data_IF_192456250459
#
_entry.id   IF_192456250459
#
_cell.length_a   1.000
_cell.length_b   1.000
_cell.length_c   1.000
_cell.angle_alpha   90.00
_cell.angle_beta   90.00
_cell.angle_gamma   90.00
#
_symmetry.space_group_name_H-M   'P 1'
#
loop_
_entity.id
_entity.type
_entity.pdbx_description
1 polymer ?
#
# COMPACT_ATOMS: atom_id res chain seq x y z
N UNK A 1 9.89 -0.09 17.69
CA UNK A 1 8.71 0.65 16.96
C UNK A 1 8.75 0.63 15.40
N UNK A 2 7.31 0.15 14.99
CA UNK A 2 6.84 -0.46 13.57
C UNK A 2 6.12 0.91 12.99
N UNK A 3 6.83 1.34 12.09
CA UNK A 3 6.00 2.58 11.35
C UNK A 3 5.53 1.54 9.61
N UNK A 4 4.77 2.15 9.24
CA UNK A 4 4.42 1.79 7.82
C UNK A 4 3.73 2.79 6.83
N UNK A 5 4.40 3.19 5.60
CA UNK A 5 3.75 4.07 4.31
C UNK A 5 2.58 4.15 4.87
N UNK A 6 1.97 5.42 4.34
CA UNK A 6 0.49 5.05 3.85
C UNK A 6 -0.11 6.34 2.94
N UNK A 7 -1.07 6.24 1.89
CA UNK A 7 -1.88 7.52 1.39
C UNK A 7 -0.60 7.62 -0.14
N UNK A 8 -0.90 8.89 -0.51
CA UNK A 8 -0.09 9.78 -1.32
C UNK A 8 1.72 9.55 -0.86
N UNK A 9 1.97 8.95 -0.50
CA UNK A 9 3.48 8.46 0.10
C UNK A 9 3.42 6.94 -0.63
N UNK A 10 2.31 5.92 -0.41
CA UNK A 10 2.40 5.01 -1.00
C UNK A 10 1.98 4.70 -2.27
N UNK A 11 0.99 5.25 -3.02
CA UNK A 11 1.64 6.23 -4.59
C UNK A 11 2.74 5.96 -5.36
N UNK A 12 3.20 7.27 -4.35
CA UNK A 12 4.89 8.02 -5.03
C UNK A 12 5.82 6.75 -4.66
N UNK A 13 5.88 6.05 -3.66
CA UNK A 13 6.61 4.90 -3.51
C UNK A 13 7.07 3.83 -4.45
N UNK A 14 5.36 3.23 -4.69
CA UNK A 14 5.25 2.70 -5.97
C UNK A 14 5.45 3.28 -7.53
N UNK A 15 5.39 4.38 -7.38
CA UNK A 15 5.81 5.10 -9.12
C UNK A 15 4.65 5.44 -9.82
N UNK A 16 2.99 4.93 -8.69
CA UNK A 16 1.84 5.47 -9.70
C UNK A 16 1.92 6.62 -9.58
N UNK A 17 2.74 7.84 -8.81
CA UNK A 17 2.90 9.20 -9.20
C UNK A 17 3.85 9.64 -9.17
N UNK A 18 4.13 10.83 -9.83
CA UNK A 18 5.49 11.53 -9.41
C UNK A 18 5.44 12.49 -9.07
N UNK A 19 4.67 12.95 -8.45
CA UNK A 19 4.38 14.22 -7.16
C UNK A 19 5.09 14.39 -5.95
N UNK A 20 6.08 14.39 -5.64
CA UNK A 20 6.94 13.89 -4.33
C UNK A 20 5.72 14.95 -3.23
N UNK A 21 5.25 14.53 -2.46
CA UNK A 21 4.43 14.70 -1.41
C UNK A 21 5.07 15.89 -0.21
N UNK A 22 4.73 16.75 -0.30
CA UNK A 22 5.35 18.32 0.63
C UNK A 22 5.00 17.14 2.16
N UNK A 23 3.86 17.01 2.20
CA UNK A 23 3.59 15.89 3.53
C UNK A 23 3.62 14.14 3.53
N UNK A 24 4.02 14.08 4.42
CA UNK A 24 4.32 12.56 4.04
C UNK A 24 3.80 11.97 5.16
N UNK A 25 2.79 10.61 5.62
CA UNK A 25 2.36 9.98 6.44
C UNK A 25 2.64 8.33 6.74
N UNK A 26 3.19 8.07 7.83
CA UNK A 26 3.53 6.87 8.21
C UNK A 26 2.46 6.31 9.61
N UNK A 27 1.80 5.35 9.45
CA UNK A 27 1.21 5.07 10.40
C UNK A 27 2.03 3.75 11.81
N UNK A 28 1.51 4.40 12.79
CA UNK A 28 2.81 3.57 13.56
C UNK A 28 1.78 3.15 14.76
N UNK A 29 2.40 1.79 15.46
CA UNK A 29 1.96 1.55 16.93
C UNK A 29 2.27 2.87 18.40
N UNK A 30 3.25 3.36 17.85
CA UNK A 30 4.18 4.24 18.86
C UNK A 30 3.14 5.56 19.21
N UNK A 31 4.03 6.74 19.86
CA UNK A 31 3.41 8.17 19.91
C UNK A 31 2.85 8.62 18.73
N UNK A 32 1.75 9.62 18.11
CA UNK A 32 1.51 10.16 17.48
C UNK A 32 2.49 11.67 17.28
N UNK A 33 3.20 12.34 16.45
CA UNK A 33 3.83 13.12 16.16
C UNK A 33 4.20 13.72 14.83
N UNK A 34 4.79 14.85 14.93
CA UNK A 34 4.72 15.54 13.49
C UNK A 34 6.49 15.71 13.42
N UNK A 35 7.28 15.62 12.61
CA UNK A 35 8.92 16.15 12.20
C UNK A 35 8.61 16.91 11.01
N UNK A 36 9.29 18.00 11.62
CA UNK A 36 9.67 18.85 10.17
C UNK A 36 11.50 18.29 9.61
N UNK A 37 11.32 18.16 7.97
CA UNK A 37 12.70 18.19 7.94
C UNK A 37 12.80 18.95 6.52
N UNK A 38 13.48 20.15 6.60
CA UNK A 38 13.83 21.63 5.86
C UNK A 38 12.11 21.69 5.65
N UNK A 39 11.39 22.27 3.87
CA UNK A 39 10.12 22.67 3.91
C UNK A 39 9.09 21.19 3.89
N UNK A 40 9.76 19.71 4.06
CA UNK A 40 8.88 18.90 3.95
C UNK A 40 8.29 18.97 5.73
N UNK A 41 7.47 17.96 5.60
CA UNK A 41 6.89 17.35 6.94
C UNK A 41 6.54 15.79 6.82
N UNK A 42 7.00 14.74 8.22
CA UNK A 42 6.51 13.66 8.47
C UNK A 42 5.69 13.92 9.44
N UNK A 43 4.27 13.00 9.34
CA UNK A 43 3.80 12.95 10.31
C UNK A 43 3.33 11.25 10.57
N UNK A 44 3.86 10.92 11.66
CA UNK A 44 3.46 9.94 12.49
C UNK A 44 2.44 9.79 12.96
N UNK A 45 0.93 8.82 12.59
CA UNK A 45 -0.41 9.11 12.93
C UNK A 45 -0.42 7.59 13.45
N UNK A 46 -0.75 7.47 14.81
CA UNK A 46 -1.02 6.28 15.91
C UNK A 46 -2.46 5.67 14.73
N UNK A 47 -1.61 4.38 14.80
CA UNK A 47 -2.88 3.44 14.94
C UNK A 47 -3.28 2.08 15.50
N UNK A 48 -4.30 1.59 15.23
CA UNK A 48 -4.61 0.55 16.14
C UNK A 48 -3.75 -0.57 15.76
N UNK A 49 -3.38 -1.89 16.10
CA UNK A 49 -2.37 -3.13 15.89
C UNK A 49 -2.81 -4.04 14.34
N UNK A 50 -4.45 -3.86 14.18
CA UNK A 50 -5.10 -4.31 12.96
C UNK A 50 -4.36 -3.56 11.94
N UNK A 51 -4.03 -2.81 11.59
CA UNK A 51 -3.87 -1.75 10.27
C UNK A 51 -2.03 -2.04 10.12
N UNK A 52 -1.69 -2.97 11.28
CA UNK A 52 0.11 -2.78 10.87
C UNK A 52 0.04 -4.33 10.81
N UNK A 53 -0.95 -5.51 10.66
CA UNK A 53 -0.75 -6.75 10.59
C UNK A 53 -0.16 -7.02 9.19
N UNK A 54 -0.05 -6.82 8.27
CA UNK A 54 1.29 -6.89 7.15
C UNK A 54 2.34 -6.63 7.16
N UNK A 55 2.62 -7.60 7.71
CA UNK A 55 4.19 -7.44 7.57
C UNK A 55 5.10 -6.96 6.65
N UNK A 56 4.78 -7.86 5.24
CA UNK A 56 5.58 -7.22 4.34
C UNK A 56 5.35 -6.15 3.50
N UNK A 57 6.69 -5.30 3.26
CA UNK A 57 6.12 -3.97 3.04
C UNK A 57 5.91 -3.49 1.43
N UNK A 58 6.01 -4.56 0.89
CA UNK A 58 5.52 -4.61 -0.76
C UNK A 58 4.21 -4.38 -0.49
N UNK A 59 3.65 -5.85 0.44
CA UNK A 59 1.96 -5.81 -0.16
C UNK A 59 1.46 -5.03 0.96
N UNK A 60 2.25 -4.32 1.75
CA UNK A 60 1.64 -2.90 2.71
C UNK A 60 1.53 -1.86 2.06
N UNK A 61 2.61 -1.37 0.90
CA UNK A 61 2.32 -0.32 -0.09
C UNK A 61 1.22 -0.81 -0.76
N UNK A 62 1.21 -1.88 -1.55
CA UNK A 62 0.12 -2.26 -2.18
C UNK A 62 -1.35 -1.81 -1.74
N UNK A 63 -1.57 -2.35 -0.53
CA UNK A 63 -2.56 -2.20 0.24
C UNK A 63 -3.03 -0.73 0.27
N UNK A 64 -1.97 0.08 0.90
CA UNK A 64 -1.93 1.23 0.90
C UNK A 64 -2.61 2.03 -0.42
N UNK A 65 -1.86 1.80 -1.46
CA UNK A 65 -2.42 2.45 -2.96
C UNK A 65 -3.30 2.36 -3.21
N UNK A 66 -3.85 1.15 -3.05
CA UNK A 66 -5.74 0.71 -3.13
C UNK A 66 -6.16 1.54 -2.55
N UNK A 67 -6.17 1.67 -1.21
CA UNK A 67 -6.88 2.62 0.17
C UNK A 67 -6.75 3.84 -0.28
N UNK A 68 -5.82 4.42 -0.72
CA UNK A 68 -5.42 5.84 -1.06
C UNK A 68 -6.43 5.79 -2.64
N UNK A 69 -5.98 5.52 -3.82
CA UNK A 69 -7.12 5.66 -4.91
C UNK A 69 -8.36 5.22 -4.87
N UNK A 70 -9.20 4.49 -3.31
CA UNK A 70 -10.66 4.11 -3.57
C UNK A 70 -10.93 3.32 -4.30
N UNK A 71 -12.16 2.57 -3.98
CA UNK A 71 -12.61 1.29 -5.12
C UNK A 71 -13.24 2.10 -6.06
N UNK A 72 -13.91 3.47 -6.23
CA UNK A 72 -14.48 3.89 -7.41
C UNK A 72 -13.83 4.59 -8.04
N UNK A 73 -12.57 5.02 -7.38
CA UNK A 73 -11.29 5.67 -9.13
C UNK A 73 -10.46 4.86 -9.17
N UNK A 74 -10.44 3.73 -9.16
CA UNK A 74 -9.56 2.57 -10.22
C UNK A 74 -9.94 2.66 -11.33
N UNK A 75 -8.98 3.25 -12.36
CA UNK A 75 -8.68 2.71 -13.73
C UNK A 75 -7.96 2.16 -14.39
N UNK A 76 -7.80 1.34 -15.31
CA UNK A 76 -7.20 0.19 -15.91
C UNK A 76 -5.84 0.67 -16.11
N UNK A 77 -5.77 1.90 -16.17
CA UNK A 77 -4.09 2.34 -16.30
C UNK A 77 -3.81 2.52 -14.90
N UNK A 78 -4.34 2.80 -13.51
CA UNK A 78 -3.90 2.61 -12.22
C UNK A 78 -3.36 0.67 -12.08
N UNK A 79 -4.53 -0.11 -12.38
CA UNK A 79 -4.36 -1.40 -12.36
C UNK A 79 -3.11 -1.88 -12.84
N UNK A 80 -3.00 -1.44 -14.28
CA UNK A 80 -1.70 -1.95 -15.07
C UNK A 80 -0.36 -1.87 -14.50
N UNK A 81 -0.35 -0.76 -13.93
CA UNK A 81 0.92 0.46 -13.52
C UNK A 81 1.22 -0.71 -11.94
N UNK A 82 0.03 -1.15 -10.67
CA UNK A 82 0.17 -1.51 -9.56
C UNK A 82 0.32 -3.26 -10.05
N UNK A 83 -0.09 -3.12 -11.31
CA UNK A 83 0.24 -4.65 -11.84
C UNK A 83 1.84 -5.18 -11.17
N UNK A 84 2.74 -4.52 -11.83
CA UNK A 84 4.28 -4.79 -11.78
C UNK A 84 4.45 -4.54 -10.08
N UNK A 85 4.13 -3.75 -9.40
CA UNK A 85 4.26 -4.32 -7.79
C UNK A 85 3.76 -5.83 -7.52
N UNK A 86 2.12 -5.70 -7.81
CA UNK A 86 1.52 -7.02 -7.29
C UNK A 86 1.67 -8.32 -7.44
N UNK A 87 2.95 -8.43 -9.11
CA UNK A 87 3.51 -9.50 -9.84
C UNK A 87 5.27 -9.72 -8.92
N UNK A 88 5.31 -9.12 -7.64
CA UNK A 88 6.37 -9.60 -7.50
C UNK A 88 6.93 -9.31 -5.82
N UNK A 89 5.22 -9.50 -5.33
CA UNK A 89 4.65 -10.35 -4.14
C UNK A 89 4.80 -11.41 -4.07
N UNK A 90 5.55 -12.37 -3.10
CA UNK A 90 6.11 -13.41 -2.80
C UNK A 90 4.77 -14.31 -2.36
N UNK A 91 4.08 -15.83 -3.33
CA UNK A 91 3.26 -16.34 -2.73
C UNK A 91 3.05 -16.46 -1.45
N UNK A 92 4.35 -16.57 -0.82
CA UNK A 92 3.56 -16.72 0.63
C UNK A 92 3.01 -15.78 1.52
N UNK A 93 3.43 -14.61 1.14
CA UNK A 93 3.19 -13.58 1.78
C UNK A 93 1.56 -13.60 0.92
N UNK A 94 1.14 -13.68 -0.28
CA UNK A 94 -0.15 -13.14 -0.85
C UNK A 94 -0.98 -14.23 0.28
N UNK A 95 -0.23 -15.63 0.19
CA UNK A 95 -1.47 -16.82 0.98
C UNK A 95 -1.67 -16.52 2.46
N UNK A 96 -0.41 -15.88 2.90
CA UNK A 96 -0.46 -15.76 4.90
C UNK A 96 -1.04 -14.18 4.85
N UNK A 97 -0.72 -13.42 4.67
CA UNK A 97 -0.99 -11.80 4.92
C UNK A 97 -2.11 -10.97 3.94
N UNK A 98 -2.30 -11.72 2.82
CA UNK A 98 -3.51 -10.48 2.25
C UNK A 98 -4.87 -10.43 2.81
N UNK A 99 -5.01 -11.57 3.28
CA UNK A 99 -6.55 -11.79 4.26
C UNK A 99 -6.43 -10.78 5.14
N UNK A 100 -5.57 -9.96 6.13
CA UNK A 100 -5.36 -8.89 6.79
C UNK A 100 -5.85 -7.21 5.74
N UNK A 101 -6.29 -7.73 4.69
CA UNK A 101 -6.27 -6.39 3.75
C UNK A 101 -7.97 -6.05 3.27
N UNK A 102 -8.99 -5.02 3.25
CA UNK A 102 -9.80 -4.79 3.21
C UNK A 102 -10.47 -6.01 1.80
N UNK A 103 -11.77 -6.85 2.00
CA UNK A 103 -11.91 -7.71 0.97
C UNK A 103 -11.96 -7.27 -0.18
N UNK A 104 -12.34 -6.34 -0.35
CA UNK A 104 -12.35 -5.42 -2.01
C UNK A 104 -10.86 -5.55 -2.64
N UNK A 105 -9.67 -5.43 -1.77
CA UNK A 105 -8.41 -4.80 -2.47
C UNK A 105 -7.86 -6.22 -2.39
N UNK A 106 -8.61 -7.72 -1.52
CA UNK A 106 -8.22 -8.80 -1.78
C UNK A 106 -8.73 -9.35 -3.31
N UNK A 107 -9.98 -9.09 -3.43
CA UNK A 107 -10.36 -9.76 -4.72
C UNK A 107 -9.41 -8.83 -6.09
N UNK A 108 -9.15 -7.74 -5.91
CA UNK A 108 -8.53 -6.93 -7.31
C UNK A 108 -6.85 -7.63 -7.12
N UNK A 109 -6.00 -7.70 -6.13
CA UNK A 109 -4.88 -7.91 -6.12
C UNK A 109 -4.84 -9.64 -5.95
N UNK A 110 -5.59 -10.43 -5.68
CA UNK A 110 -6.18 -11.87 -6.40
C UNK A 110 -6.79 -11.91 -8.15
N UNK A 111 -7.24 -10.94 -8.39
CA UNK A 111 -7.24 -10.90 -9.42
C UNK A 111 -6.43 -10.43 -10.61
N UNK A 112 -5.10 -9.49 -10.47
CA UNK A 112 -4.30 -8.88 -10.64
C UNK A 112 -2.65 -10.26 -10.34
N UNK A 113 -2.65 -10.71 -9.63
CA UNK A 113 -1.74 -11.77 -9.19
C UNK A 113 -1.90 -13.40 -9.88
N UNK A 114 -3.46 -13.95 -9.95
CA UNK A 114 -3.69 -15.28 -10.50
C UNK A 114 -4.13 -15.49 -12.08
N UNK A 115 -4.26 -14.01 -12.85
CA UNK A 115 -4.95 -14.13 -14.17
C UNK A 115 -3.52 -14.52 -15.35
N UNK A 116 -2.53 -14.97 -14.30
CA UNK A 116 -1.08 -15.80 -15.14
C UNK A 116 -1.26 -17.17 -15.73
N UNK A 117 -2.51 -17.83 -14.36
CA UNK A 117 -2.73 -19.28 -14.60
C UNK A 117 -3.63 -19.81 -15.84
N UNK A 118 -4.18 -18.67 -16.40
CA UNK A 118 -5.05 -19.42 -17.96
C UNK A 118 -4.76 -18.26 -18.74
N UNK A 119 -3.38 -18.92 -19.33
CA UNK A 119 -3.22 -18.45 -20.79
C UNK A 119 -2.35 -19.80 -21.66
N UNK A 120 -3.63 -20.55 -21.61
CA UNK A 120 -3.07 -21.42 -23.12
C UNK A 120 -2.73 -21.08 -24.21
#
# INVERSE_FOLDING_TARGET
MRIAPTGVLALYLLGLTTQIPLKTVYLTKGSQREIKVGNRKINFKRTVPKNLMIKDDLLHLVVQAFKEKGQREITDSFLNAIKLAVDKIDQQVVESQLKFAPVWIQKEIKKLYYKQEYVD
#
